data_IF_624889378185
#
_entry.id   IF_624889378185
#
_cell.length_a   1.000
_cell.length_b   1.000
_cell.length_c   1.000
_cell.angle_alpha   90.00
_cell.angle_beta   90.00
_cell.angle_gamma   90.00
#
_symmetry.space_group_name_H-M   'P 1'
#
loop_
_entity.id
_entity.type
_entity.pdbx_description
1 polymer ?
#
# COMPACT_ATOMS: atom_id res chain seq x y z
N UNK A 1 39.97 -10.27 23.40
CA UNK A 1 38.68 -10.23 22.73
C UNK A 1 37.52 -11.29 23.66
N UNK A 2 37.42 -11.66 25.05
CA UNK A 2 37.09 -12.48 25.81
C UNK A 2 36.02 -11.92 26.78
N UNK A 3 35.38 -11.02 26.34
CA UNK A 3 33.45 -10.85 26.72
C UNK A 3 32.23 -11.35 26.08
N UNK A 4 32.82 -11.53 24.62
CA UNK A 4 31.78 -11.87 24.08
C UNK A 4 31.37 -13.91 24.24
N UNK A 5 32.00 -14.32 24.81
CA UNK A 5 31.84 -15.98 24.92
C UNK A 5 31.70 -16.38 26.50
N UNK A 6 31.32 -15.49 27.32
CA UNK A 6 30.97 -15.48 28.52
C UNK A 6 29.51 -15.43 29.03
N UNK A 7 28.83 -15.19 27.96
CA UNK A 7 27.32 -14.92 28.20
C UNK A 7 27.00 -16.18 27.74
N UNK A 8 27.50 -17.04 27.32
CA UNK A 8 26.74 -18.58 26.65
C UNK A 8 26.62 -19.57 27.31
N UNK A 9 27.74 -19.61 28.69
CA UNK A 9 27.77 -20.81 29.37
C UNK A 9 26.73 -20.79 30.73
N UNK A 10 26.02 -19.74 30.65
CA UNK A 10 24.66 -19.60 31.90
C UNK A 10 23.24 -20.43 31.44
N UNK A 11 23.23 -20.51 30.43
CA UNK A 11 22.16 -21.03 29.37
C UNK A 11 21.83 -22.52 28.92
N UNK A 12 22.30 -23.09 30.01
CA UNK A 12 21.84 -24.77 29.27
C UNK A 12 20.67 -25.14 30.27
N UNK A 13 19.52 -25.36 30.64
CA UNK A 13 18.87 -26.29 30.58
C UNK A 13 17.30 -25.81 30.72
N UNK A 14 16.50 -25.43 28.96
CA UNK A 14 15.64 -26.05 28.36
C UNK A 14 15.03 -25.51 27.79
N UNK A 15 14.51 -26.06 26.18
CA UNK A 15 13.66 -25.67 25.29
C UNK A 15 15.09 -25.50 23.97
N UNK A 16 14.93 -26.19 23.17
CA UNK A 16 15.83 -26.03 21.55
C UNK A 16 15.75 -24.48 21.34
N UNK A 17 17.20 -23.78 21.34
CA UNK A 17 17.48 -22.72 21.11
C UNK A 17 16.96 -23.04 19.67
N UNK A 18 15.77 -22.46 19.55
CA UNK A 18 15.34 -21.79 17.54
C UNK A 18 16.40 -20.92 17.40
N UNK A 19 16.71 -22.01 16.04
CA UNK A 19 17.80 -20.83 15.60
C UNK A 19 17.59 -19.21 15.28
N UNK A 20 16.28 -19.02 15.19
CA UNK A 20 15.80 -17.76 14.90
C UNK A 20 15.92 -17.12 16.45
N UNK A 21 16.16 -17.51 17.71
CA UNK A 21 16.26 -16.71 18.83
C UNK A 21 17.22 -15.89 18.64
N UNK A 22 18.58 -16.54 18.33
CA UNK A 22 19.64 -15.35 18.37
C UNK A 22 19.46 -13.88 17.35
N UNK A 23 19.02 -14.65 16.31
CA UNK A 23 18.67 -12.89 15.03
C UNK A 23 17.48 -12.05 15.91
N UNK A 24 16.46 -12.65 16.51
CA UNK A 24 15.32 -11.79 17.14
C UNK A 24 15.92 -11.08 18.51
N UNK A 25 16.79 -11.55 19.02
CA UNK A 25 17.51 -10.58 20.18
C UNK A 25 18.26 -9.78 19.70
N UNK A 26 19.44 -10.34 18.41
CA UNK A 26 19.84 -9.32 17.63
C UNK A 26 19.24 -7.82 17.18
N UNK A 27 18.11 -8.30 16.54
CA UNK A 27 16.52 -7.50 16.04
C UNK A 27 16.42 -6.39 16.84
N UNK A 28 15.46 -7.24 18.28
CA UNK A 28 15.14 -6.44 19.47
C UNK A 28 15.94 -5.37 19.88
N UNK A 29 17.74 -5.92 20.06
CA UNK A 29 18.53 -4.66 20.32
C UNK A 29 18.89 -3.95 19.19
N UNK A 30 19.02 -3.81 18.14
CA UNK A 30 19.35 -3.06 17.25
C UNK A 30 17.85 -1.85 17.44
N UNK A 31 16.40 -1.76 17.41
CA UNK A 31 15.13 -1.10 17.28
C UNK A 31 15.15 -1.34 19.10
N UNK A 32 15.96 -1.37 20.21
CA UNK A 32 15.67 -0.91 21.20
C UNK A 32 16.81 0.21 21.60
N UNK A 33 17.67 0.85 20.22
CA UNK A 33 18.10 1.84 20.20
C UNK A 33 17.35 3.45 19.92
N UNK A 34 17.00 2.68 19.25
CA UNK A 34 15.52 4.15 18.83
C UNK A 34 14.73 4.29 19.79
N UNK A 35 14.46 6.18 19.52
CA UNK A 35 13.65 6.43 21.11
C UNK A 35 11.92 6.19 20.90
N UNK A 36 11.33 6.31 22.04
CA UNK A 36 10.04 6.19 21.68
C UNK A 36 9.80 7.28 20.95
N UNK A 37 10.10 8.73 20.91
CA UNK A 37 9.31 9.39 20.22
C UNK A 37 9.60 9.33 18.32
N UNK A 38 10.96 8.41 17.94
CA UNK A 38 11.48 7.97 16.58
C UNK A 38 10.54 7.02 15.99
N UNK A 39 10.50 6.10 17.09
CA UNK A 39 10.06 4.62 16.41
C UNK A 39 8.93 4.38 15.52
N UNK A 40 7.71 5.08 16.03
CA UNK A 40 6.32 5.21 15.01
C UNK A 40 6.87 5.92 13.53
N UNK A 41 7.75 6.59 13.44
CA UNK A 41 7.87 6.79 11.93
C UNK A 41 8.97 5.79 11.34
N UNK A 42 9.92 5.75 12.39
CA UNK A 42 10.54 4.19 12.00
C UNK A 42 10.18 2.96 11.52
N UNK A 43 8.97 2.54 11.99
CA UNK A 43 8.23 1.48 11.73
C UNK A 43 7.03 1.67 10.85
N UNK A 44 6.80 3.31 10.38
CA UNK A 44 6.53 3.54 9.33
C UNK A 44 7.10 3.89 7.87
N UNK A 45 8.47 3.80 8.07
CA UNK A 45 9.27 3.44 7.08
C UNK A 45 9.11 2.15 6.61
N UNK A 46 9.70 1.16 7.85
CA UNK A 46 9.85 -0.08 7.52
C UNK A 46 8.52 -0.47 6.75
N UNK A 47 7.36 -0.65 7.41
CA UNK A 47 6.18 -1.33 7.07
C UNK A 47 5.86 -0.70 5.39
N UNK A 48 5.96 0.47 5.22
CA UNK A 48 5.74 1.01 4.09
C UNK A 48 6.85 0.05 3.01
N UNK A 49 8.02 -0.05 3.58
CA UNK A 49 9.50 -0.55 2.78
C UNK A 49 9.04 -1.96 2.24
N UNK A 50 8.75 -2.84 3.86
CA UNK A 50 8.22 -3.97 2.90
C UNK A 50 7.08 -4.62 2.75
N UNK A 51 6.07 -3.59 2.88
CA UNK A 51 4.70 -3.98 2.10
C UNK A 51 4.57 -3.69 0.69
N UNK A 52 5.19 -2.27 0.13
CA UNK A 52 5.08 -1.59 -0.82
C UNK A 52 6.41 -0.84 -1.58
N UNK A 53 7.64 -1.91 -1.08
CA UNK A 53 8.76 -1.27 -1.33
C UNK A 53 9.25 -2.15 -2.74
N UNK A 54 8.78 -2.52 -3.85
CA UNK A 54 8.78 -2.76 -4.91
C UNK A 54 9.44 -1.50 -5.79
N UNK A 55 10.28 -2.39 -7.09
CA UNK A 55 11.27 -1.62 -7.80
C UNK A 55 11.35 -0.23 -7.99
N UNK A 56 9.88 -0.06 -7.85
CA UNK A 56 9.77 1.76 -8.36
C UNK A 56 9.43 2.78 -6.91
N UNK A 57 9.89 2.48 -5.70
CA UNK A 57 9.83 2.96 -4.82
C UNK A 57 11.30 3.60 -4.38
N UNK A 58 11.60 4.73 -4.82
CA UNK A 58 12.71 5.19 -4.23
C UNK A 58 12.82 6.02 -2.81
N UNK A 59 14.16 6.19 -2.42
CA UNK A 59 14.03 6.65 -0.87
C UNK A 59 13.30 8.02 -1.11
N UNK A 60 13.50 8.79 -2.09
CA UNK A 60 12.74 10.23 -1.89
C UNK A 60 11.18 10.02 -2.25
N UNK A 61 10.77 8.93 -2.92
CA UNK A 61 9.53 9.03 -3.25
C UNK A 61 8.70 8.60 -1.69
N UNK A 62 9.48 7.05 -1.36
CA UNK A 62 9.26 7.18 0.19
C UNK A 62 9.00 8.33 0.97
N UNK A 63 10.20 9.24 1.45
CA UNK A 63 10.33 10.04 2.29
C UNK A 63 9.08 10.73 1.82
N UNK A 64 8.67 11.74 0.53
CA UNK A 64 7.70 12.81 0.43
C UNK A 64 6.25 11.97 0.83
N UNK A 65 6.13 10.77 0.25
CA UNK A 65 5.03 10.18 0.19
C UNK A 65 4.58 9.98 2.17
N UNK A 66 5.35 9.91 2.78
CA UNK A 66 5.31 9.53 4.18
C UNK A 66 5.56 11.20 4.71
N UNK A 67 5.67 12.16 3.67
CA UNK A 67 5.68 13.62 4.25
C UNK A 67 6.66 13.86 5.51
N UNK A 68 7.76 13.13 4.79
CA UNK A 68 9.05 13.41 5.86
C UNK A 68 10.07 14.24 5.13
N UNK A 69 10.73 14.86 5.48
CA UNK A 69 11.76 16.19 5.28
C UNK A 69 13.24 15.22 5.04
N UNK A 70 14.00 15.82 4.60
CA UNK A 70 15.24 14.48 4.32
C UNK A 70 16.18 14.12 5.64
N UNK A 71 15.95 15.74 6.78
CA UNK A 71 16.41 15.78 8.03
C UNK A 71 15.77 14.07 8.71
N UNK A 72 14.99 14.57 8.81
CA UNK A 72 13.82 13.45 9.94
C UNK A 72 14.12 12.31 9.53
N UNK A 73 13.95 11.66 8.11
CA UNK A 73 13.92 11.03 7.01
C UNK A 73 15.45 9.99 7.76
N UNK A 74 16.63 10.28 7.19
CA UNK A 74 17.99 10.10 7.92
C UNK A 74 17.61 9.66 9.43
N UNK A 75 17.84 10.67 10.25
CA UNK A 75 17.54 10.93 11.32
C UNK A 75 16.93 9.55 11.97
N UNK A 76 15.79 9.60 11.29
CA UNK A 76 14.72 8.30 12.08
C UNK A 76 15.75 6.47 11.52
N UNK A 77 16.63 6.59 10.44
CA UNK A 77 16.74 5.31 10.04
C UNK A 77 18.04 5.57 10.45
N UNK A 78 18.98 6.08 11.05
CA UNK A 78 20.59 5.96 11.59
C UNK A 78 20.85 4.91 12.63
N UNK A 79 19.83 4.28 13.03
CA UNK A 79 19.77 3.15 14.29
C UNK A 79 19.43 1.75 13.21
N UNK A 80 19.01 1.62 11.84
CA UNK A 80 18.88 0.54 11.44
C UNK A 80 19.61 0.34 10.58
N UNK A 81 20.49 0.97 10.33
CA UNK A 81 21.59 0.76 8.98
C UNK A 81 22.96 -0.46 8.85
N UNK A 82 22.19 -1.19 10.20
CA UNK A 82 23.25 -2.91 9.99
C UNK A 82 22.41 -3.51 10.15
N UNK A 83 20.37 -3.76 9.40
CA UNK A 83 20.18 -4.25 9.10
C UNK A 83 19.40 -3.68 7.78
N UNK A 84 19.38 -2.75 7.04
CA UNK A 84 19.13 -1.76 6.36
C UNK A 84 19.79 -0.94 5.23
N UNK A 85 20.22 -1.39 4.10
CA UNK A 85 20.69 0.16 3.12
C UNK A 85 19.96 0.37 3.24
N UNK A 86 20.42 1.76 3.41
CA UNK A 86 19.85 3.40 3.31
C UNK A 86 20.96 3.70 2.74
N UNK A 87 20.55 4.61 1.39
CA UNK A 87 21.14 5.46 0.23
C UNK A 87 21.59 6.48 0.49
N UNK A 88 22.49 7.27 0.35
CA UNK A 88 22.77 8.68 0.36
C UNK A 88 22.07 9.45 -0.30
N UNK A 89 22.20 10.76 0.36
CA UNK A 89 21.01 11.53 -0.17
C UNK A 89 20.81 12.19 -1.59
N UNK A 90 21.86 12.33 -2.16
CA UNK A 90 22.28 12.50 -3.47
C UNK A 90 21.64 11.15 -4.40
N UNK A 91 21.90 10.22 -3.90
CA UNK A 91 21.06 8.65 -4.74
C UNK A 91 19.78 8.75 -3.89
N UNK A 92 19.35 9.10 -3.18
CA UNK A 92 17.70 8.56 -2.60
C UNK A 92 16.89 8.84 -4.08
N UNK A 93 16.69 9.62 -5.23
CA UNK A 93 16.09 9.82 -6.05
C UNK A 93 16.21 8.31 -7.11
N UNK A 94 16.96 7.60 -6.80
CA UNK A 94 17.49 6.59 -7.63
C UNK A 94 17.72 5.39 -7.11
N UNK A 95 17.73 5.05 -5.79
CA UNK A 95 17.89 3.81 -5.01
C UNK A 95 16.74 3.95 -3.88
N UNK A 96 16.25 2.68 -3.70
CA UNK A 96 15.43 2.42 -3.02
C UNK A 96 15.84 1.68 -1.32
N UNK A 97 15.17 1.54 -0.70
CA UNK A 97 15.89 0.91 0.93
C UNK A 97 15.92 -0.56 0.23
N UNK A 98 16.84 -1.28 0.70
CA UNK A 98 16.90 -2.76 1.16
C UNK A 98 17.26 -3.10 2.58
N UNK A 99 16.61 -4.27 2.63
CA UNK A 99 16.35 -5.01 3.67
C UNK A 99 17.47 -5.98 3.40
N UNK A 100 18.71 -5.88 4.32
CA UNK A 100 19.84 -7.11 3.83
C UNK A 100 19.71 -8.46 4.34
N UNK A 101 18.66 -9.13 4.90
CA UNK A 101 17.90 -10.01 5.40
C UNK A 101 16.30 -10.10 5.29
N UNK A 102 15.42 -10.97 5.02
CA UNK A 102 14.49 -11.18 4.72
C UNK A 102 13.74 -11.13 6.18
N UNK A 103 14.58 -12.69 6.89
CA UNK A 103 14.05 -13.00 8.10
C UNK A 103 13.86 -11.70 9.01
N UNK A 104 13.96 -10.52 8.64
CA UNK A 104 14.44 -9.12 9.91
C UNK A 104 12.68 -8.41 9.47
N UNK A 105 12.12 -8.84 7.90
CA UNK A 105 11.21 -8.32 7.61
C UNK A 105 9.85 -9.32 8.46
N UNK A 106 10.57 -11.00 8.36
CA UNK A 106 9.51 -11.68 9.44
C UNK A 106 9.62 -11.48 10.79
N UNK A 107 10.40 -11.13 11.28
CA UNK A 107 10.56 -10.96 12.36
C UNK A 107 9.79 -9.67 13.26
N UNK A 108 9.63 -8.60 12.09
CA UNK A 108 8.77 -7.56 12.09
C UNK A 108 7.43 -7.84 12.41
N UNK A 109 6.77 -8.52 11.16
CA UNK A 109 5.45 -9.09 10.92
C UNK A 109 5.37 -10.07 11.91
N UNK A 110 5.50 -10.73 12.61
CA UNK A 110 4.93 -11.60 14.05
C UNK A 110 5.26 -10.54 15.30
N UNK A 111 3.76 -10.35 15.73
CA UNK A 111 3.84 -9.72 16.89
C UNK A 111 4.56 -10.58 18.25
N UNK A 112 4.44 -11.79 18.28
CA UNK A 112 4.89 -12.73 19.13
C UNK A 112 6.37 -13.00 19.45
N UNK A 113 7.32 -12.12 18.44
CA UNK A 113 8.46 -12.30 18.29
C UNK A 113 9.06 -11.00 18.28
N UNK A 114 8.39 -9.59 18.11
CA UNK A 114 8.90 -8.46 17.82
C UNK A 114 7.91 -7.69 18.82
N UNK A 115 7.29 -8.21 19.56
CA UNK A 115 6.49 -6.88 20.29
C UNK A 115 6.03 -6.06 20.63
N UNK A 116 6.45 -4.95 21.50
CA UNK A 116 6.10 -3.13 20.89
C UNK A 116 7.12 -2.90 19.34
N UNK A 117 7.89 -4.14 18.61
CA UNK A 117 8.48 -3.49 17.26
C UNK A 117 7.81 -3.98 16.27
N UNK A 118 6.61 -4.94 16.45
CA UNK A 118 5.50 -5.53 15.21
C UNK A 118 5.18 -4.57 14.46
N UNK A 119 5.33 -4.24 12.59
CA UNK A 119 4.15 -4.00 11.51
C UNK A 119 2.73 -4.46 12.17
N UNK A 120 2.20 -3.01 12.15
CA UNK A 120 0.68 -3.31 12.07
C UNK A 120 0.55 -3.02 10.85
N UNK A 121 0.24 -4.26 10.50
CA UNK A 121 -0.05 -4.04 8.82
C UNK A 121 -1.29 -3.79 8.25
N UNK A 122 -1.96 -3.16 9.20
CA UNK A 122 -3.84 -2.59 9.26
C UNK A 122 -3.21 -1.41 9.04
N UNK A 123 -2.82 -0.92 10.09
CA UNK A 123 -1.97 0.38 10.31
C UNK A 123 -1.73 1.35 9.26
N UNK A 124 -0.74 0.02 8.91
CA UNK A 124 0.17 0.48 7.64
C UNK A 124 -0.38 1.02 6.34
N UNK A 125 -1.75 -0.34 6.25
CA UNK A 125 -2.14 0.00 5.10
C UNK A 125 -2.97 1.12 4.79
N UNK A 126 -3.96 1.70 5.97
CA UNK A 126 -4.74 2.87 6.39
C UNK A 126 -3.71 3.71 6.24
N UNK A 127 -2.62 3.82 6.15
CA UNK A 127 -1.81 5.13 6.15
C UNK A 127 -1.12 5.28 4.83
N UNK A 128 -1.40 4.38 4.21
CA UNK A 128 -0.88 4.00 2.70
C UNK A 128 -2.07 4.29 2.11
N UNK A 129 -3.36 3.98 2.30
CA UNK A 129 -4.70 4.57 1.53
C UNK A 129 -4.80 5.99 1.47
N UNK A 130 -5.05 6.68 2.56
CA UNK A 130 -4.81 8.05 3.00
C UNK A 130 -3.82 8.71 2.22
N UNK A 131 -2.64 8.22 2.40
CA UNK A 131 -1.79 9.36 1.82
C UNK A 131 -1.48 9.06 0.14
N UNK A 132 -2.40 7.94 -0.21
CA UNK A 132 -2.24 8.07 -1.57
C UNK A 132 -4.10 9.37 -2.01
N UNK A 133 -4.68 8.95 -1.43
CA UNK A 133 -5.81 9.87 -1.53
C UNK A 133 -5.39 11.20 -1.29
N UNK A 134 -4.49 11.48 -0.32
CA UNK A 134 -4.02 12.72 -0.29
C UNK A 134 -3.57 13.62 -1.56
N UNK A 135 -2.40 12.77 -2.10
CA UNK A 135 -1.88 12.61 -3.75
C UNK A 135 -2.63 13.06 -4.73
N UNK A 136 -3.57 11.75 -4.78
CA UNK A 136 -4.74 11.74 -5.89
C UNK A 136 -5.51 12.92 -5.86
N UNK A 137 -6.23 13.53 -4.62
CA UNK A 137 -6.66 14.72 -4.44
C UNK A 137 -6.56 15.98 -5.89
N UNK A 138 -7.58 15.77 -6.23
CA UNK A 138 -7.25 16.85 -7.25
C UNK A 138 -7.50 17.98 -6.73
N UNK A 139 -6.72 19.21 -6.98
CA UNK A 139 -6.68 20.91 -6.60
C UNK A 139 -8.27 20.91 -7.90
N UNK A 140 -9.79 21.23 -7.12
CA UNK A 140 -10.60 21.13 -8.42
C UNK A 140 -10.63 22.17 -9.07
N UNK A 141 -10.85 21.87 -10.29
CA UNK A 141 -11.04 22.36 -12.00
C UNK A 141 -11.55 23.65 -11.62
N UNK A 142 -11.88 24.50 -10.80
CA UNK A 142 -12.57 25.50 -10.42
C UNK A 142 -11.40 26.85 -9.89
N UNK A 143 -10.51 26.49 -8.93
CA UNK A 143 -9.01 27.17 -8.77
C UNK A 143 -9.00 25.84 -7.65
N UNK A 144 -7.25 25.50 -7.49
CA UNK A 144 -6.92 25.08 -6.51
C UNK A 144 -6.97 25.76 -5.69
N UNK A 145 -7.43 25.78 -4.21
CA UNK A 145 -6.59 26.21 -3.22
C UNK A 145 -5.25 25.58 -3.06
N UNK A 146 -4.27 26.51 -3.48
CA UNK A 146 -2.79 25.78 -3.05
C UNK A 146 -2.77 25.19 -1.67
N UNK A 147 -3.23 25.80 -0.69
CA UNK A 147 -2.89 25.42 0.49
C UNK A 147 -4.08 24.20 0.89
N UNK A 148 -4.62 22.92 0.20
CA UNK A 148 -4.58 22.07 -0.06
C UNK A 148 -4.10 20.81 -0.73
N UNK A 149 -3.17 21.37 -1.80
CA UNK A 149 -2.46 20.22 -2.17
C UNK A 149 -0.99 19.89 -1.34
N UNK A 150 -0.77 18.29 -1.18
CA UNK A 150 -0.01 18.07 -0.53
C UNK A 150 1.33 18.60 -1.20
N UNK A 151 2.81 18.92 -0.24
CA UNK A 151 3.56 19.21 -1.05
C UNK A 151 5.11 18.02 -1.01
N UNK A 152 5.71 18.26 -1.20
CA UNK A 152 6.77 17.42 -1.31
C UNK A 152 7.67 17.78 -0.07
N UNK A 153 7.64 17.59 1.14
CA UNK A 153 8.44 17.57 1.81
C UNK A 153 10.56 17.68 1.57
N UNK A 154 11.14 17.09 0.47
CA UNK A 154 12.32 16.48 0.69
C UNK A 154 12.25 16.66 -0.76
N UNK A 155 12.90 18.17 -1.24
CA UNK A 155 13.25 18.28 -3.49
C UNK A 155 15.04 18.76 -3.16
N UNK A 156 15.02 18.12 -3.69
CA UNK A 156 16.37 18.09 -3.97
C UNK A 156 16.92 18.47 -5.40
N UNK A 157 17.96 19.25 -5.41
CA UNK A 157 18.27 20.50 -6.43
C UNK A 157 17.96 20.05 -7.98
N UNK A 158 18.35 18.79 -8.14
CA UNK A 158 18.80 18.36 -9.17
C UNK A 158 17.38 17.46 -10.05
N UNK A 159 16.38 17.65 -9.27
CA UNK A 159 14.91 17.21 -9.66
C UNK A 159 13.99 18.33 -9.74
N UNK A 160 12.88 18.60 -10.75
CA UNK A 160 12.23 19.02 -10.83
C UNK A 160 10.95 18.64 -9.80
N UNK A 161 9.91 19.70 -9.04
CA UNK A 161 8.94 19.44 -8.30
C UNK A 161 7.82 18.92 -8.95
N UNK A 162 7.85 18.95 -10.47
CA UNK A 162 6.76 18.18 -10.79
C UNK A 162 7.39 16.96 -11.24
N UNK A 163 8.23 16.67 -11.58
CA UNK A 163 9.04 14.77 -11.86
C UNK A 163 8.53 14.06 -10.62
N UNK A 164 8.31 15.03 -9.35
CA UNK A 164 8.38 14.35 -7.33
C UNK A 164 7.01 14.33 -7.47
N UNK A 165 6.01 15.60 -7.83
CA UNK A 165 4.69 15.16 -7.52
C UNK A 165 4.12 13.84 -8.86
N UNK A 166 4.92 13.61 -10.14
CA UNK A 166 4.22 12.86 -11.10
C UNK A 166 4.21 11.54 -10.56
N UNK A 167 5.75 10.88 -10.25
CA UNK A 167 6.15 9.73 -9.48
C UNK A 167 4.79 9.66 -8.10
N UNK A 168 4.88 10.54 -7.22
CA UNK A 168 4.40 10.46 -6.07
C UNK A 168 2.40 9.96 -6.34
N UNK A 169 2.25 10.69 -7.59
CA UNK A 169 0.72 10.35 -8.10
C UNK A 169 0.53 8.89 -8.82
N UNK A 170 1.88 8.28 -9.71
CA UNK A 170 1.72 7.03 -9.80
C UNK A 170 1.97 6.45 -8.65
N UNK A 171 2.56 6.28 -7.48
CA UNK A 171 2.90 5.36 -6.95
C UNK A 171 1.47 5.22 -5.90
N UNK A 172 0.88 6.62 -5.80
CA UNK A 172 -0.31 6.31 -4.77
C UNK A 172 -1.64 5.89 -6.13
N UNK A 173 -1.45 5.76 -6.87
CA UNK A 173 -2.14 5.09 -8.15
C UNK A 173 -2.04 3.88 -8.23
N UNK A 174 -0.93 3.12 -7.52
CA UNK A 174 -0.17 1.94 -7.94
C UNK A 174 -1.18 1.44 -6.89
N UNK A 175 -0.89 1.99 -5.56
CA UNK A 175 -1.03 1.23 -4.17
C UNK A 175 -2.13 1.36 -3.06
N UNK A 176 -2.82 2.82 -3.70
CA UNK A 176 -3.56 3.16 -2.57
C UNK A 176 -5.34 1.95 -2.41
N UNK A 177 -5.61 1.67 -4.19
CA UNK A 177 -6.42 0.88 -3.98
C UNK A 177 -6.33 -0.43 -3.51
N UNK A 178 -4.92 -1.08 -3.72
CA UNK A 178 -4.24 -2.09 -3.18
C UNK A 178 -4.29 -2.65 -1.60
N UNK A 179 -3.86 -1.36 -0.59
CA UNK A 179 -4.03 -0.94 0.59
C UNK A 179 -5.60 -0.89 1.15
N UNK A 180 -6.83 -0.38 0.43
CA UNK A 180 -7.91 0.01 0.81
C UNK A 180 -8.51 -1.62 2.00
N UNK A 181 -8.07 -2.85 0.68
CA UNK A 181 -9.21 -3.69 1.10
C UNK A 181 -8.33 -4.65 1.95
N UNK A 182 -6.84 -4.38 2.37
CA UNK A 182 -6.06 -4.88 3.19
C UNK A 182 -6.12 -4.35 4.33
N UNK A 183 -6.83 -3.62 4.96
CA UNK A 183 -7.09 -2.46 6.16
C UNK A 183 -7.80 -3.37 6.86
N UNK A 184 -7.50 -3.83 8.05
CA UNK A 184 -8.12 -4.62 9.41
C UNK A 184 -9.74 -3.79 9.35
N UNK A 185 -10.61 -4.50 9.82
CA UNK A 185 -11.92 -4.28 9.83
C UNK A 185 -12.24 -3.30 10.94
N UNK A 186 -11.66 -3.57 11.92
CA UNK A 186 -11.67 -2.34 12.91
C UNK A 186 -11.34 -0.75 12.29
N UNK A 187 -10.48 -0.71 11.13
CA UNK A 187 -10.06 0.57 10.75
C UNK A 187 -11.39 0.93 9.23
N UNK A 188 -11.62 0.07 9.14
CA UNK A 188 -12.54 0.40 7.60
C UNK A 188 -13.33 1.40 7.81
N UNK A 189 -14.42 1.61 8.99
CA UNK A 189 -15.43 2.46 9.48
C UNK A 189 -14.31 4.18 9.11
N UNK A 190 -13.29 3.95 9.53
CA UNK A 190 -12.26 4.98 9.13
C UNK A 190 -11.80 5.78 8.11
N UNK A 191 -11.62 4.49 6.83
CA UNK A 191 -11.17 4.40 5.85
C UNK A 191 -12.85 4.94 4.94
N UNK A 192 -13.69 4.65 5.27
CA UNK A 192 -15.00 4.85 4.78
C UNK A 192 -15.84 6.00 4.64
N UNK A 193 -14.99 6.65 5.61
CA UNK A 193 -15.33 8.33 6.00
C UNK A 193 -14.60 8.84 5.51
N UNK A 194 -12.95 8.71 4.58
CA UNK A 194 -12.04 9.33 3.91
C UNK A 194 -12.64 9.41 2.19
N UNK A 195 -12.96 8.16 1.83
CA UNK A 195 -13.71 7.65 1.01
C UNK A 195 -14.77 8.56 0.58
N UNK A 196 -15.92 8.83 2.04
CA UNK A 196 -17.21 10.01 1.22
C UNK A 196 -16.75 11.14 1.12
N UNK A 197 -15.27 11.90 1.58
CA UNK A 197 -14.87 13.06 1.42
C UNK A 197 -13.68 13.13 -0.01
N UNK A 198 -13.30 11.88 -0.22
CA UNK A 198 -12.69 11.90 -1.36
C UNK A 198 -13.42 12.33 -3.19
N UNK A 199 -12.63 13.50 -4.08
CA UNK A 199 -12.48 13.54 -4.99
C UNK A 199 -12.21 12.27 -6.03
N UNK A 200 -12.86 10.79 -5.86
CA UNK A 200 -12.83 10.52 -7.09
C UNK A 200 -12.23 10.75 -8.73
N UNK A 201 -11.84 12.14 -9.23
CA UNK A 201 -11.14 12.63 -10.24
C UNK A 201 -9.74 12.13 -10.55
N UNK A 202 -9.86 10.55 -11.40
CA UNK A 202 -8.58 10.30 -11.99
C UNK A 202 -8.55 10.04 -13.07
N UNK A 203 -7.32 10.91 -13.12
CA UNK A 203 -6.91 11.13 -14.72
C UNK A 203 -6.31 10.09 -15.83
N UNK A 204 -7.66 9.50 -16.49
CA UNK A 204 -7.40 8.07 -17.05
C UNK A 204 -6.35 7.73 -18.04
N UNK A 205 -5.48 8.83 -18.28
CA UNK A 205 -4.20 9.14 -19.25
C UNK A 205 -3.34 8.22 -18.59
N UNK A 206 -3.25 7.75 -17.33
CA UNK A 206 -2.45 7.41 -16.63
C UNK A 206 -2.68 6.07 -16.18
N UNK A 207 -4.11 5.49 -16.68
CA UNK A 207 -4.18 4.07 -16.40
C UNK A 207 -3.72 2.94 -17.13
N UNK A 208 -2.93 1.93 -16.52
CA UNK A 208 -2.17 0.62 -17.33
C UNK A 208 -2.99 -0.40 -16.46
N UNK A 209 -3.27 -1.27 -17.37
CA UNK A 209 -3.88 -2.90 -16.95
C UNK A 209 -3.85 -3.36 -15.83
N UNK A 210 -2.34 -3.01 -14.65
CA UNK A 210 -2.70 -3.38 -13.88
C UNK A 210 -3.11 -2.56 -12.48
N UNK A 211 -3.11 -1.31 -12.68
CA UNK A 211 -4.22 -0.49 -11.85
C UNK A 211 -5.63 -0.24 -12.29
N UNK A 212 -6.03 -0.89 -13.32
CA UNK A 212 -7.26 -1.33 -13.58
C UNK A 212 -7.97 -2.44 -12.75
N UNK A 213 -6.77 -3.46 -12.35
CA UNK A 213 -7.11 -4.67 -11.72
C UNK A 213 -7.29 -4.59 -10.44
N UNK A 214 -6.28 -3.97 -9.83
CA UNK A 214 -6.04 -3.59 -8.57
C UNK A 214 -7.41 -2.39 -8.01
N UNK A 215 -7.60 -1.22 -8.87
CA UNK A 215 -9.19 -0.51 -8.66
C UNK A 215 -10.32 -1.54 -8.90
N UNK A 216 -10.42 -2.40 -9.77
CA UNK A 216 -11.43 -3.36 -9.60
C UNK A 216 -11.90 -4.47 -8.56
N UNK A 217 -10.66 -4.49 -7.88
CA UNK A 217 -10.79 -5.53 -6.86
C UNK A 217 -11.27 -4.56 -4.77
N UNK A 218 -10.58 -3.00 -5.37
CA UNK A 218 -11.13 -2.11 -4.57
C UNK A 218 -12.97 -1.80 -4.48
N UNK A 219 -13.32 -1.79 -5.91
CA UNK A 219 -14.76 -1.43 -6.04
C UNK A 219 -15.37 -2.92 -5.63
N UNK A 220 -15.04 -4.19 -5.67
CA UNK A 220 -15.52 -5.30 -5.32
C UNK A 220 -15.57 -5.17 -3.66
N UNK A 221 -14.73 -5.05 -3.39
CA UNK A 221 -14.35 -4.91 -1.87
C UNK A 221 -14.96 -4.18 -1.23
N UNK A 222 -15.24 -2.87 -1.76
CA UNK A 222 -16.64 -1.84 -1.47
C UNK A 222 -17.64 -2.62 -1.70
N UNK A 223 -18.30 -3.30 -2.43
CA UNK A 223 -19.78 -4.07 -2.48
C UNK A 223 -19.59 -5.10 -1.62
N UNK A 224 -18.51 -5.81 -0.79
CA UNK A 224 -18.58 -6.38 -0.02
C UNK A 224 -19.05 -6.16 1.69
N UNK A 225 -18.85 -4.60 1.80
CA UNK A 225 -19.13 -4.02 2.92
C UNK A 225 -20.60 -3.46 3.12
N UNK A 226 -21.67 -4.44 3.82
CA UNK A 226 -22.83 -4.26 3.85
C UNK A 226 -23.46 -2.85 2.48
N UNK A 227 -24.44 -2.16 3.38
CA UNK A 227 -24.95 -0.94 3.07
C UNK A 227 -24.28 0.27 3.13
N UNK A 228 -23.19 0.24 3.83
CA UNK A 228 -22.43 1.15 3.72
C UNK A 228 -21.76 1.31 2.50
N UNK A 229 -20.73 0.60 2.46
CA UNK A 229 -19.57 0.46 0.56
C UNK A 229 -20.77 0.62 -0.28
N UNK A 230 -21.93 -0.15 -0.09
CA UNK A 230 -22.69 0.12 -1.11
C UNK A 230 -23.68 1.48 -1.31
N UNK A 231 -22.99 2.13 -0.78
CA UNK A 231 -23.74 3.96 -0.83
C UNK A 231 -22.42 4.52 -1.49
N UNK A 232 -21.44 4.49 -1.59
CA UNK A 232 -20.45 4.85 -2.18
C UNK A 232 -20.21 4.55 -3.48
N UNK A 233 -20.29 3.27 -3.71
CA UNK A 233 -20.17 2.37 -5.05
C UNK A 233 -21.68 1.81 -5.97
N UNK A 234 -22.31 2.52 -6.78
CA UNK A 234 -23.05 2.37 -7.66
C UNK A 234 -22.75 1.54 -9.34
N UNK A 235 -22.63 0.45 -9.25
CA UNK A 235 -22.56 -0.12 -10.62
C UNK A 235 -23.93 -0.63 -11.54
N UNK A 236 -23.79 0.46 -12.66
CA UNK A 236 -24.92 0.95 -13.29
C UNK A 236 -24.84 -0.29 -14.69
N UNK A 237 -25.91 -0.88 -15.36
CA UNK A 237 -25.53 -2.43 -16.61
C UNK A 237 -25.04 -3.40 -16.12
N UNK A 238 -25.45 -3.82 -14.91
CA UNK A 238 -25.65 -5.26 -14.22
C UNK A 238 -26.61 -6.11 -14.65
N UNK A 239 -27.15 -6.76 -15.52
CA UNK A 239 -28.29 -7.92 -15.37
C UNK A 239 -28.67 -7.89 -14.19
N UNK A 240 -30.13 -7.96 -14.06
CA UNK A 240 -30.50 -7.88 -13.11
C UNK A 240 -31.13 -9.55 -12.35
N UNK A 241 -30.65 -10.24 -13.29
CA UNK A 241 -30.94 -11.57 -13.82
C UNK A 241 -29.68 -12.26 -12.61
N UNK A 242 -28.79 -11.95 -12.32
CA UNK A 242 -27.32 -12.36 -11.32
C UNK A 242 -27.01 -11.37 -9.93
N UNK A 243 -28.06 -11.02 -9.45
CA UNK A 243 -27.51 -10.55 -7.80
C UNK A 243 -26.35 -11.26 -7.01
N UNK A 244 -26.46 -12.33 -7.30
CA UNK A 244 -25.77 -13.26 -6.54
C UNK A 244 -24.42 -13.93 -7.13
N UNK A 245 -24.11 -13.56 -7.78
CA UNK A 245 -22.78 -13.65 -8.62
C UNK A 245 -21.78 -12.83 -8.58
N UNK A 246 -22.04 -11.93 -7.73
CA UNK A 246 -20.49 -10.71 -7.00
C UNK A 246 -20.07 -11.75 -6.20
N UNK A 247 -20.32 -13.03 -5.60
CA UNK A 247 -19.61 -13.83 -4.81
C UNK A 247 -18.36 -14.57 -4.71
N UNK A 248 -17.33 -14.50 -4.72
CA UNK A 248 -16.42 -15.33 -3.86
C UNK A 248 -16.02 -16.49 -4.47
N UNK A 249 -14.69 -16.71 -5.55
CA UNK A 249 -14.27 -18.49 -5.36
C UNK A 249 -12.34 -17.97 -5.03
N UNK A 250 -12.34 -18.07 -3.70
CA UNK A 250 -10.63 -17.69 -3.66
C UNK A 250 -10.12 -19.85 -3.97
N UNK A 251 -9.54 -19.68 -5.09
CA UNK A 251 -8.55 -20.62 -5.33
C UNK A 251 -7.50 -20.22 -6.75
N UNK A 252 -6.62 -19.36 -6.93
CA UNK A 252 -5.60 -19.19 -7.68
C UNK A 252 -6.47 -19.28 -9.51
N UNK A 253 -6.54 -17.93 -10.01
CA UNK A 253 -5.95 -17.47 -11.22
C UNK A 253 -7.63 -17.23 -12.20
N UNK A 254 -9.07 -17.03 -11.50
CA UNK A 254 -9.57 -16.27 -12.57
C UNK A 254 -10.79 -14.81 -12.16
N UNK A 255 -9.88 -13.44 -11.88
CA UNK A 255 -10.46 -12.63 -11.94
C UNK A 255 -11.99 -12.11 -12.76
N UNK A 256 -12.16 -12.90 -13.64
CA UNK A 256 -13.42 -12.56 -14.33
C UNK A 256 -14.36 -13.35 -14.14
N UNK A 257 -14.57 -14.11 -13.60
CA UNK A 257 -15.77 -15.11 -12.98
C UNK A 257 -17.41 -14.20 -13.37
N UNK A 258 -17.13 -13.32 -12.60
CA UNK A 258 -18.50 -12.91 -12.54
C UNK A 258 -19.07 -12.03 -13.65
N UNK A 259 -17.80 -11.46 -14.52
CA UNK A 259 -17.60 -10.53 -15.82
C UNK A 259 -17.58 -12.07 -16.86
N UNK A 260 -17.39 -13.07 -16.67
CA UNK A 260 -17.58 -14.39 -17.63
C UNK A 260 -18.66 -14.79 -17.54
N UNK A 261 -19.80 -15.15 -17.51
CA UNK A 261 -21.06 -15.44 -16.85
C UNK A 261 -21.60 -14.48 -17.92
N UNK A 262 -21.75 -13.33 -17.27
CA UNK A 262 -22.37 -11.79 -18.04
C UNK A 262 -21.82 -12.32 -19.50
N UNK A 263 -23.28 -12.97 -20.44
CA UNK A 263 -22.82 -13.23 -21.55
C UNK A 263 -22.35 -12.48 -22.80
N UNK A 264 -22.43 -13.22 -24.08
CA UNK A 264 -21.63 -12.84 -24.99
C UNK A 264 -21.91 -10.94 -25.29
N UNK A 265 -22.89 -10.64 -25.15
CA UNK A 265 -23.86 -9.31 -24.97
C UNK A 265 -22.97 -8.06 -24.33
N UNK A 266 -21.76 -8.24 -23.26
CA UNK A 266 -21.47 -6.92 -22.55
C UNK A 266 -19.72 -7.00 -23.15
N UNK A 267 -19.64 -7.74 -24.23
CA UNK A 267 -18.24 -7.39 -24.76
C UNK A 267 -17.98 -5.86 -25.53
N UNK A 268 -19.21 -5.41 -25.77
CA UNK A 268 -19.31 -4.17 -26.03
C UNK A 268 -19.87 -3.18 -25.36
N UNK A 269 -20.21 -3.02 -24.35
CA UNK A 269 -21.00 -2.34 -23.37
C UNK A 269 -20.10 -2.47 -21.96
N UNK A 270 -19.12 -1.71 -21.77
CA UNK A 270 -18.61 -1.81 -20.74
C UNK A 270 -19.60 -1.52 -19.38
N UNK A 271 -18.96 -1.92 -18.16
CA UNK A 271 -19.64 -1.48 -16.68
C UNK A 271 -19.33 0.08 -16.25
N UNK A 272 -20.57 0.43 -16.27
CA UNK A 272 -20.53 1.42 -15.44
C UNK A 272 -20.39 1.88 -14.21
N UNK A 273 -19.42 1.78 -13.64
CA UNK A 273 -19.02 2.79 -12.24
C UNK A 273 -19.54 3.89 -11.75
N UNK A 274 -20.05 4.13 -10.28
CA UNK A 274 -20.17 5.61 -10.10
C UNK A 274 -19.37 5.43 -8.76
N UNK A 275 -18.76 6.09 -8.41
CA UNK A 275 -18.33 6.03 -6.86
C UNK A 275 -18.29 7.83 -6.58
N UNK A 276 -18.46 7.36 -5.00
CA UNK A 276 -18.56 8.71 -4.56
C UNK A 276 -20.33 9.46 -4.42
N UNK A 277 -20.14 10.10 -2.69
CA UNK A 277 -21.52 10.71 -2.65
C UNK A 277 -21.65 12.26 -3.04
N UNK A 278 -20.56 12.89 -2.48
CA UNK A 278 -20.14 14.64 -2.93
C UNK A 278 -19.70 14.77 -4.10
N UNK A 279 -19.11 13.47 -4.47
CA UNK A 279 -18.50 14.27 -5.94
C UNK A 279 -17.93 13.08 -6.80
N UNK A 280 -19.48 12.54 -7.51
CA UNK A 280 -19.43 11.20 -8.68
C UNK A 280 -18.95 11.78 -10.12
N UNK A 281 -18.15 10.32 -10.00
CA UNK A 281 -17.26 9.97 -10.59
C UNK A 281 -17.80 8.46 -11.57
N UNK A 282 -18.02 8.79 -13.20
CA UNK A 282 -18.45 7.83 -13.56
C UNK A 282 -17.34 7.76 -14.58
N UNK A 283 -17.24 6.15 -14.68
CA UNK A 283 -16.09 5.26 -15.81
C UNK A 283 -17.04 4.24 -16.37
N UNK A 284 -16.71 4.17 -17.03
CA UNK A 284 -16.80 2.79 -18.21
C UNK A 284 -15.68 1.69 -17.98
N UNK A 285 -15.92 1.04 -16.89
CA UNK A 285 -14.70 -0.67 -17.12
C UNK A 285 -15.45 -1.24 -18.06
N UNK A 286 -14.37 -1.68 -19.24
CA UNK A 286 -14.63 -2.32 -20.93
C UNK A 286 -13.56 -3.42 -19.90
N UNK A 287 -14.18 -4.85 -20.13
CA UNK A 287 -13.59 -6.23 -20.11
C UNK A 287 -12.37 -6.47 -21.69
N UNK A 288 -11.39 -6.55 -21.73
CA UNK A 288 -10.94 -6.96 -23.15
C UNK A 288 -11.37 -8.20 -23.33
N UNK A 289 -11.66 -8.47 -24.11
CA UNK A 289 -12.17 -10.06 -24.68
C UNK A 289 -11.04 -10.97 -25.11
N UNK A 290 -9.77 -10.79 -25.20
CA UNK A 290 -8.75 -11.32 -25.86
C UNK A 290 -7.95 -11.87 -24.79
N UNK A 291 -8.18 -11.10 -23.16
CA UNK A 291 -7.89 -11.43 -21.92
C UNK A 291 -8.28 -12.59 -21.42
N UNK A 292 -9.83 -12.77 -21.53
CA UNK A 292 -10.72 -14.05 -21.16
C UNK A 292 -10.86 -14.94 -22.00
N UNK A 293 -9.66 -15.35 -23.02
CA UNK A 293 -10.09 -16.37 -23.93
C UNK A 293 -8.89 -17.27 -23.51
N UNK A 294 -7.83 -16.37 -22.83
CA UNK A 294 -6.27 -16.74 -22.49
C UNK A 294 -6.41 -17.75 -20.81
N UNK A 295 -7.59 -17.14 -20.40
CA UNK A 295 -7.61 -18.01 -19.27
C UNK A 295 -8.08 -19.74 -19.49
N UNK A 296 -8.96 -19.71 -20.18
CA UNK A 296 -9.66 -21.31 -20.82
C UNK A 296 -8.91 -22.10 -20.89
N UNK A 297 -7.38 -22.16 -21.81
CA UNK A 297 -6.66 -22.66 -22.68
C UNK A 297 -5.91 -23.63 -21.32
N UNK A 298 -6.04 -23.36 -19.75
CA UNK A 298 -5.25 -24.17 -18.90
C UNK A 298 -5.74 -24.88 -17.92
N UNK A 299 -6.61 -25.75 -18.60
CA UNK A 299 -7.17 -26.95 -17.39
C UNK A 299 -6.93 -28.06 -17.99
#
# INVERSE_FOLDING_TARGET
MDICLKTFDGLRASESLHPLHAGDLLYTQILSTISDADLPVTLSILGSTILYGQEQLTTLILANFLSLNQETFYWTLRRVHSVMEVPPAPEAPRLCLLLYRSSFADYLSDPVRSGRFAIDEGTVHLKVARQGFQWLRHASRTKPDPLLLPEPSWIPDKISRENIIHALKGYSISHCWRACHRISDNLVATLLKDLEEFDFYLEYETWDRWLVHDFAYFVRWLHSLDNTGSTLVSVENIDPLCPHELCHCDATKDFLAPFNQASNRFINQGVHVRLGKSHQVHFNLRVNPELVSRSKIGR
#
